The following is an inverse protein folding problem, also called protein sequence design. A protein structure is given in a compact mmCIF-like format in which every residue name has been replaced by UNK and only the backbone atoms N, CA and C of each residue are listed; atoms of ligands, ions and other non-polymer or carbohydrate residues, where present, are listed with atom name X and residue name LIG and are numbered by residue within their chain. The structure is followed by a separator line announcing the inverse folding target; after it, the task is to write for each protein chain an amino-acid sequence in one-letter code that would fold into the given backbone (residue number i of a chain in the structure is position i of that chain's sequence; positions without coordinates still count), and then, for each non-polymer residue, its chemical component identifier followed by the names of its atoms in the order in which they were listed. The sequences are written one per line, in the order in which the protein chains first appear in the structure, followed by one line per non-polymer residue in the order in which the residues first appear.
data_IF_493599415819
#
_entry.id   IF_493599415819
#
_cell.length_a   1.000
_cell.length_b   1.000
_cell.length_c   1.000
_cell.angle_alpha   90.00
_cell.angle_beta   90.00
_cell.angle_gamma   90.00
#
_symmetry.space_group_name_H-M   'P 1'
#
loop_
_entity.id
_entity.type
_entity.pdbx_description
1 polymer ?
#
# COMPACT_ATOMS: atom_id res chain seq x y z
N UNK A 1 51.72 -7.43 -10.11
CA UNK A 1 50.74 -6.63 -9.31
C UNK A 1 50.67 -6.75 -7.83
N UNK A 2 51.15 -5.71 -7.02
CA UNK A 2 50.86 -5.74 -5.93
C UNK A 2 50.00 -6.14 -4.69
N UNK A 3 50.29 -6.74 -3.69
CA UNK A 3 49.26 -7.50 -2.39
C UNK A 3 48.12 -7.19 -2.40
N UNK A 4 48.40 -5.58 -2.24
CA UNK A 4 47.49 -3.92 -2.05
C UNK A 4 46.68 -3.91 -3.11
N UNK A 5 47.41 -3.59 -4.15
CA UNK A 5 46.34 -3.61 -5.72
C UNK A 5 45.40 -5.07 -6.14
N UNK A 6 45.85 -5.57 -5.51
CA UNK A 6 44.75 -7.09 -5.56
C UNK A 6 43.43 -6.84 -4.81
N UNK A 7 43.89 -6.24 -3.39
CA UNK A 7 42.72 -6.45 -2.08
C UNK A 7 41.83 -4.84 -2.96
N UNK A 8 42.25 -4.07 -3.20
CA UNK A 8 41.61 -3.00 -3.83
C UNK A 8 40.84 -3.54 -5.12
N UNK A 9 41.44 -3.99 -6.10
CA UNK A 9 40.40 -4.65 -6.94
C UNK A 9 39.11 -5.53 -6.40
N UNK A 10 39.11 -6.58 -5.57
CA UNK A 10 38.15 -7.40 -5.06
C UNK A 10 37.06 -6.09 -4.17
N UNK A 11 37.32 -5.30 -3.33
CA UNK A 11 36.63 -4.61 -2.61
C UNK A 11 35.75 -4.08 -3.59
N UNK A 12 36.33 -3.23 -4.89
CA UNK A 12 35.66 -2.50 -5.92
C UNK A 12 34.91 -3.61 -6.65
N UNK A 13 35.14 -4.67 -6.76
CA UNK A 13 34.51 -5.78 -7.30
C UNK A 13 32.97 -6.51 -6.50
N UNK A 14 33.27 -6.10 -5.63
CA UNK A 14 32.58 -6.59 -4.47
C UNK A 14 31.28 -5.25 -4.26
N UNK A 15 31.58 -4.26 -3.94
CA UNK A 15 30.63 -2.96 -3.56
C UNK A 15 30.33 -2.72 -5.46
N UNK A 16 30.69 -2.80 -6.75
CA UNK A 16 29.76 -3.04 -7.31
C UNK A 16 29.03 -4.09 -7.78
N UNK A 17 29.05 -5.33 -7.00
CA UNK A 17 27.88 -6.33 -7.42
C UNK A 17 26.59 -5.63 -6.38
N UNK A 18 27.07 -5.38 -5.13
CA UNK A 18 26.22 -5.11 -4.51
C UNK A 18 25.42 -3.80 -4.66
N UNK A 19 25.61 -2.83 -5.31
CA UNK A 19 25.03 -2.00 -5.62
C UNK A 19 24.50 -2.26 -6.95
N UNK A 20 25.08 -2.99 -8.22
CA UNK A 20 23.86 -3.59 -9.20
C UNK A 20 22.97 -4.51 -8.82
N UNK A 21 23.11 -5.16 -7.40
CA UNK A 21 21.87 -6.36 -6.84
C UNK A 21 21.02 -5.79 -5.94
N UNK A 22 20.86 -4.34 -5.04
CA UNK A 22 20.25 -3.54 -4.64
C UNK A 22 19.55 -2.29 -6.03
N UNK A 23 19.96 -2.26 -7.08
CA UNK A 23 18.79 -1.61 -7.93
C UNK A 23 18.12 -2.19 -8.16
N UNK A 24 16.73 -2.29 -7.74
CA UNK A 24 15.18 -2.97 -8.43
C UNK A 24 14.79 -4.40 -6.92
N UNK A 25 15.33 -3.90 -5.95
CA UNK A 25 14.51 -4.39 -4.88
C UNK A 25 13.12 -3.68 -4.35
N UNK A 26 11.96 -3.74 -5.27
CA UNK A 26 11.11 -3.48 -4.26
C UNK A 26 10.86 -4.09 -2.92
N UNK A 27 11.10 -3.63 -2.18
CA UNK A 27 10.81 -3.31 -1.15
C UNK A 27 9.43 -3.47 -0.69
N UNK A 28 9.29 -4.86 -0.22
CA UNK A 28 7.67 -5.38 0.30
C UNK A 28 6.81 -3.84 1.07
N UNK A 29 6.01 -3.48 0.12
CA UNK A 29 5.53 -2.15 1.04
C UNK A 29 4.87 -2.31 1.79
N UNK A 30 4.49 -2.35 3.13
CA UNK A 30 4.11 -2.90 4.15
C UNK A 30 2.81 -2.33 4.22
N UNK A 31 1.91 -2.35 4.95
CA UNK A 31 0.68 -1.53 5.38
C UNK A 31 0.72 -0.42 6.09
N UNK A 32 0.13 0.73 4.73
CA UNK A 32 0.15 2.16 5.02
C UNK A 32 -1.38 2.27 6.07
N UNK A 33 -1.11 2.83 6.92
CA UNK A 33 -2.56 3.63 7.78
C UNK A 33 -3.13 4.76 6.65
N UNK A 34 -4.56 5.25 6.71
CA UNK A 34 -5.22 5.80 6.01
C UNK A 34 -3.96 7.55 6.34
N UNK A 35 -4.00 7.97 7.61
CA UNK A 35 -3.16 8.94 7.56
C UNK A 35 -2.06 9.02 7.42
N UNK A 36 -1.29 7.62 6.73
CA UNK A 36 0.35 7.92 6.37
C UNK A 36 -0.26 8.44 5.07
N UNK A 37 -0.77 7.84 4.18
CA UNK A 37 -1.11 8.08 2.78
C UNK A 37 -1.94 9.33 2.51
N UNK A 38 -2.75 9.72 3.67
CA UNK A 38 -3.64 11.19 3.26
C UNK A 38 -2.19 12.48 3.87
N UNK A 39 -1.72 12.33 4.61
CA UNK A 39 -0.79 13.47 5.18
C UNK A 39 0.17 13.74 4.19
N UNK A 40 0.94 12.85 3.41
CA UNK A 40 1.66 13.10 2.30
C UNK A 40 1.40 12.35 0.77
N UNK A 41 0.28 12.72 0.20
CA UNK A 41 -0.47 12.01 -0.32
C UNK A 41 0.37 12.37 -2.27
N UNK A 42 1.18 13.09 -1.54
CA UNK A 42 2.17 13.15 -3.25
C UNK A 42 3.46 12.19 -3.68
N UNK A 43 3.76 11.65 -2.05
CA UNK A 43 4.88 10.58 -2.15
C UNK A 43 3.64 9.20 -2.32
N UNK A 44 2.73 9.06 -2.54
CA UNK A 44 1.99 8.19 -2.68
C UNK A 44 1.08 8.09 -4.23
N UNK A 45 1.27 9.18 -4.89
CA UNK A 45 0.36 9.38 -6.42
C UNK A 45 1.05 8.34 -7.19
N UNK A 46 0.18 7.71 -8.24
CA UNK A 46 0.75 7.01 -9.49
C UNK A 46 1.18 5.59 -8.49
N UNK A 47 1.53 5.37 -7.35
CA UNK A 47 1.86 4.50 -6.99
C UNK A 47 1.05 3.37 -6.28
N UNK A 48 1.47 1.96 -6.23
CA UNK A 48 0.67 1.04 -5.13
C UNK A 48 0.80 0.99 -3.58
N UNK A 49 -0.31 0.93 -2.79
CA UNK A 49 -0.81 1.45 -1.60
C UNK A 49 -1.31 -0.03 -1.35
N UNK A 50 -0.73 -0.43 -0.20
CA UNK A 50 -1.29 -0.99 0.64
C UNK A 50 -1.62 -0.24 1.75
N UNK A 51 -3.09 -0.44 2.13
CA UNK A 51 -3.61 0.59 3.41
C UNK A 51 -4.72 -0.28 4.00
N UNK A 52 -4.92 0.10 5.62
CA UNK A 52 -5.84 -0.55 6.17
C UNK A 52 -6.93 0.66 7.00
N UNK A 53 -7.89 0.13 7.36
CA UNK A 53 -8.88 1.47 7.81
C UNK A 53 -10.52 0.59 8.25
N UNK A 54 -11.33 1.64 7.95
CA UNK A 54 -12.64 1.35 8.83
C UNK A 54 -13.56 1.81 7.55
N UNK A 55 -14.52 1.08 6.88
CA UNK A 55 -15.61 1.42 5.83
C UNK A 55 -16.69 2.45 6.53
N UNK A 56 -16.61 3.65 6.41
CA UNK A 56 -16.90 4.73 7.07
C UNK A 56 -18.97 4.35 6.58
N UNK A 57 -19.55 4.84 7.66
CA UNK A 57 -20.96 4.55 8.18
C UNK A 57 -21.98 5.66 6.74
N UNK A 58 -22.69 5.17 6.39
CA UNK A 58 -23.18 6.25 5.08
C UNK A 58 -22.70 6.34 3.70
N UNK A 59 -21.52 5.46 3.32
CA UNK A 59 -19.94 5.84 1.85
C UNK A 59 -20.54 4.45 1.29
N UNK A 60 -21.21 3.52 1.58
CA UNK A 60 -21.07 2.33 0.68
C UNK A 60 -22.10 2.27 -0.24
N UNK A 61 -21.70 2.18 -1.37
CA UNK A 61 -22.53 2.07 -2.50
C UNK A 61 -21.63 1.43 -3.98
N UNK A 62 -23.01 0.36 -3.58
CA UNK A 62 -22.53 -1.24 -4.19
C UNK A 62 -23.28 -0.48 -5.59
N UNK A 63 -22.48 -0.45 -7.01
CA UNK A 63 -23.65 -0.72 -8.25
C UNK A 63 -23.10 -1.82 -9.28
N UNK A 64 -23.58 -2.06 -10.20
CA UNK A 64 -23.36 -3.15 -10.78
C UNK A 64 -22.15 -3.45 -11.61
N UNK A 65 -21.61 -2.30 -11.54
CA UNK A 65 -19.93 -1.93 -12.69
C UNK A 65 -19.11 -1.67 -11.51
N UNK A 66 -19.24 -0.92 -10.23
CA UNK A 66 -18.30 -0.46 -9.49
C UNK A 66 -18.66 -0.12 -8.06
N UNK A 67 -17.72 -0.42 -7.20
CA UNK A 67 -18.59 -0.45 -5.70
C UNK A 67 -17.35 1.06 -5.13
N UNK A 68 -18.29 1.66 -4.54
CA UNK A 68 -17.03 2.90 -4.32
C UNK A 68 -17.95 3.42 -2.61
N UNK A 69 -16.86 3.26 -1.45
CA UNK A 69 -16.68 4.04 -0.39
C UNK A 69 -15.93 4.99 0.23
N UNK A 70 -16.10 5.49 1.29
CA UNK A 70 -14.65 6.07 2.01
C UNK A 70 -14.15 5.15 3.19
N UNK A 71 -12.67 5.42 3.13
CA UNK A 71 -12.04 4.63 4.21
C UNK A 71 -12.01 5.41 5.09
N UNK A 72 -11.88 4.99 6.58
CA UNK A 72 -11.45 6.35 7.59
C UNK A 72 -9.99 5.38 7.90
N UNK A 73 -9.38 6.45 8.88
CA UNK A 73 -8.48 5.95 9.52
C UNK A 73 -8.90 5.00 10.88
N UNK A 74 -8.05 4.40 11.36
CA UNK A 74 -8.95 3.39 12.50
C UNK A 74 -8.26 4.05 13.82
N UNK A 75 -7.63 4.74 14.11
CA UNK A 75 -6.93 5.53 15.02
C UNK A 75 -7.37 6.75 15.04
N UNK A 76 -7.45 7.34 13.71
CA UNK A 76 -7.89 9.13 13.99
C UNK A 76 -9.07 8.86 12.86
N UNK A 77 -10.40 9.17 13.14
CA UNK A 77 -11.37 9.22 12.28
C UNK A 77 -11.63 10.76 11.03
N UNK A 78 -10.35 11.33 11.33
CA UNK A 78 -10.38 12.45 10.53
C UNK A 78 -9.86 12.74 9.25
N UNK A 79 -9.21 11.46 8.95
CA UNK A 79 -8.25 10.99 8.36
C UNK A 79 -8.81 9.84 7.42
N UNK A 80 -9.25 10.57 6.15
CA UNK A 80 -10.19 9.68 5.01
C UNK A 80 -9.82 9.78 3.84
N UNK A 81 -10.01 8.71 3.05
CA UNK A 81 -10.03 8.34 1.76
C UNK A 81 -10.67 7.78 0.92
N UNK A 82 -11.18 8.11 -0.01
CA UNK A 82 -12.02 7.92 -0.98
C UNK A 82 -11.85 6.21 -1.96
N UNK A 83 -12.33 5.10 -2.08
CA UNK A 83 -12.13 3.91 -2.68
C UNK A 83 -12.90 3.76 -3.95
N UNK A 84 -12.69 3.30 -5.02
CA UNK A 84 -13.03 2.26 -5.88
C UNK A 84 -12.61 1.17 -6.08
N UNK A 85 -13.79 0.11 -6.39
CA UNK A 85 -13.61 -1.17 -6.30
C UNK A 85 -14.50 -1.65 -7.82
N UNK A 86 -13.75 -2.39 -8.42
CA UNK A 86 -14.32 -2.63 -9.63
C UNK A 86 -14.39 -4.82 -9.69
N UNK A 87 -13.77 -5.17 -8.92
CA UNK A 87 -13.52 -6.91 -8.57
C UNK A 87 -14.84 -6.91 -7.69
N UNK A 88 -14.67 -8.55 -7.58
CA UNK A 88 -15.79 -9.57 -7.22
C UNK A 88 -15.70 -8.75 -5.47
N UNK A 89 -16.73 -8.64 -4.99
CA UNK A 89 -16.88 -8.12 -3.42
C UNK A 89 -17.02 -9.52 -2.29
N UNK A 90 -16.04 -9.14 -1.18
CA UNK A 90 -15.71 -9.95 -0.59
C UNK A 90 -17.15 -10.13 0.60
N UNK A 91 -17.80 -11.15 0.86
CA UNK A 91 -19.12 -11.45 1.35
C UNK A 91 -19.33 -10.79 2.14
N UNK A 92 -18.72 -10.15 3.27
CA UNK A 92 -18.37 -9.92 4.42
C UNK A 92 -18.77 -8.24 4.24
N UNK A 93 -18.39 -7.82 3.08
CA UNK A 93 -17.82 -6.21 3.33
C UNK A 93 -19.32 -5.68 3.72
N UNK A 94 -18.54 -4.99 4.99
CA UNK A 94 -19.82 -4.02 5.09
C UNK A 94 -19.54 -2.38 5.83
N UNK A 95 -19.79 -1.64 6.26
CA UNK A 95 -20.01 -0.37 6.56
C UNK A 95 -19.69 -0.47 7.91
N UNK A 96 -18.91 -0.06 8.99
CA UNK A 96 -18.07 0.07 10.11
C UNK A 96 -17.16 -0.94 10.37
N UNK A 97 -16.85 -2.11 9.00
CA UNK A 97 -16.01 -3.01 9.43
C UNK A 97 -14.97 -2.77 8.81
N UNK A 98 -13.40 -2.95 9.48
CA UNK A 98 -12.22 -2.44 9.56
C UNK A 98 -12.16 -3.64 8.14
N UNK A 99 -10.93 -3.24 7.22
CA UNK A 99 -10.58 -3.75 6.13
C UNK A 99 -9.15 -3.33 5.66
N UNK A 100 -8.84 -4.09 5.06
CA UNK A 100 -7.27 -4.25 4.62
C UNK A 100 -7.84 -4.20 2.71
N UNK A 101 -6.51 -3.06 2.02
CA UNK A 101 -6.70 -3.09 0.86
C UNK A 101 -5.18 -2.77 0.24
N UNK A 102 -5.72 -3.31 -0.99
CA UNK A 102 -4.21 -3.52 -2.12
C UNK A 102 -4.91 -2.35 -3.43
N UNK A 103 -4.28 -1.13 -3.55
CA UNK A 103 -4.84 -0.97 -5.33
C UNK A 103 -3.64 -0.01 -5.34
N UNK A 104 -3.58 1.39 -6.39
CA UNK A 104 -3.24 2.12 -6.81
C UNK A 104 -4.01 3.42 -6.51
N UNK A 105 -2.71 4.65 -6.13
CA UNK A 105 -3.79 5.84 -5.67
C UNK A 105 -3.62 7.06 -6.67
N UNK A 106 -4.87 6.86 -7.31
CA UNK A 106 -4.68 7.48 -8.55
C UNK A 106 -5.20 8.99 -8.36
N UNK A 107 -5.55 9.74 -7.32
CA UNK A 107 -4.79 10.86 -6.83
C UNK A 107 -4.90 11.39 -5.45
N UNK A 108 -4.79 12.45 -5.11
CA UNK A 108 -4.89 12.90 -3.66
C UNK A 108 -5.66 12.40 -2.61
N UNK A 109 -6.94 11.77 -2.84
CA UNK A 109 -7.91 12.03 -2.23
C UNK A 109 -8.68 10.68 -2.33
N UNK A 110 -8.28 9.42 -3.88
CA UNK A 110 -9.05 8.44 -3.77
C UNK A 110 -8.01 6.93 -4.67
N UNK A 111 -8.27 6.00 -3.94
CA UNK A 111 -7.58 4.60 -4.36
C UNK A 111 -8.43 4.11 -5.52
N UNK A 112 -7.93 3.76 -6.43
CA UNK A 112 -8.15 2.00 -7.01
C UNK A 112 -7.71 1.28 -6.84
N UNK A 113 -9.00 0.33 -5.87
CA UNK A 113 -8.63 -1.09 -5.24
C UNK A 113 -8.49 -2.05 -6.27
N UNK A 114 -7.64 -2.73 -6.20
CA UNK A 114 -7.31 -4.01 -7.15
C UNK A 114 -7.53 -5.26 -5.89
N UNK A 115 -7.77 -5.01 -4.56
CA UNK A 115 -7.85 -6.09 -3.97
C UNK A 115 -8.66 -5.73 -2.59
N UNK A 116 -9.55 -6.47 -1.81
CA UNK A 116 -10.14 -6.19 -0.36
C UNK A 116 -9.97 -7.39 0.34
N UNK A 117 -9.40 -7.27 1.22
CA UNK A 117 -9.33 -7.99 2.59
C UNK A 117 -10.02 -7.87 3.73
N UNK A 118 -11.13 -8.62 4.50
CA UNK A 118 -11.65 -8.35 5.77
C UNK A 118 -10.69 -8.17 6.86
N UNK A 119 -10.45 -7.25 7.41
CA UNK A 119 -9.96 -7.30 8.57
C UNK A 119 -8.44 -6.72 8.84
N UNK A 120 -7.55 -6.75 9.76
CA UNK A 120 -6.07 -6.43 9.64
C UNK A 120 -5.42 -7.37 9.33
N UNK A 121 -4.50 -7.03 8.08
CA UNK A 121 -3.23 -8.08 7.72
C UNK A 121 -2.36 -8.77 9.43
N UNK A 122 -2.66 -7.96 10.02
CA UNK A 122 -1.53 -8.46 11.03
C UNK A 122 -1.54 -10.19 11.46
N UNK A 123 -2.30 -11.15 11.18
CA UNK A 123 -2.40 -12.15 10.76
C UNK A 123 -0.96 -12.58 9.99
N UNK A 124 -0.63 -12.32 9.19
CA UNK A 124 -0.03 -12.85 8.13
C UNK A 124 1.63 -11.83 7.79
N UNK A 125 1.88 -11.65 8.94
CA UNK A 125 3.41 -11.53 9.37
C UNK A 125 4.19 -12.92 10.53
N UNK A 126 4.10 -13.95 9.68
CA UNK A 126 4.73 -14.76 9.83
C UNK A 126 6.24 -14.94 9.23
#
# INVERSE_FOLDING_TARGET
MDKKRKTIFTIIAIVAVMTIGLWGVDVEQGYYMVSDITADPQEHLDQKVNTMGIVKNGTLSISPEMTTFTLTDAEDENYEINVEYSADLPANLAEGKSISLTGTMVSETMIDAEQIVMGCPSKYSE
#
